data_IF_973572890575
#
_entry.id   IF_973572890575
#
_cell.length_a   1.000
_cell.length_b   1.000
_cell.length_c   1.000
_cell.angle_alpha   90.00
_cell.angle_beta   90.00
_cell.angle_gamma   90.00
#
_symmetry.space_group_name_H-M   'P 1'
#
loop_
_entity.id
_entity.type
_entity.pdbx_description
1 polymer ?
#
# COMPACT_ATOMS: atom_id res chain seq x y z
N UNK A 1 -43.04 29.24 -54.68
CA UNK A 1 -42.29 28.32 -53.23
C UNK A 1 -42.93 28.83 -52.14
N UNK A 2 -43.52 27.79 -51.49
CA UNK A 2 -43.69 28.59 -50.03
C UNK A 2 -42.72 28.19 -48.99
N UNK A 3 -42.03 28.74 -48.17
CA UNK A 3 -41.05 28.95 -47.38
C UNK A 3 -41.81 28.29 -45.78
N UNK A 4 -41.75 27.06 -45.69
CA UNK A 4 -41.64 25.82 -44.63
C UNK A 4 -41.05 26.83 -43.20
N UNK A 5 -41.22 27.29 -42.24
CA UNK A 5 -41.04 27.84 -41.08
C UNK A 5 -40.94 26.57 -40.58
N UNK A 6 -39.60 25.81 -39.96
CA UNK A 6 -39.64 24.70 -39.31
C UNK A 6 -40.10 25.64 -37.69
N UNK A 7 -40.84 24.93 -36.76
CA UNK A 7 -40.96 25.03 -35.45
C UNK A 7 -39.91 24.06 -34.79
N UNK A 8 -39.62 25.02 -33.70
CA UNK A 8 -38.74 23.98 -32.61
C UNK A 8 -39.22 22.61 -32.17
N UNK A 9 -38.80 21.23 -31.94
CA UNK A 9 -39.48 20.12 -31.42
C UNK A 9 -39.33 20.50 -29.92
N UNK A 10 -40.19 20.68 -29.08
CA UNK A 10 -40.57 20.72 -27.99
C UNK A 10 -39.90 19.27 -27.16
N UNK A 11 -38.62 19.22 -27.30
CA UNK A 11 -38.01 17.72 -26.69
C UNK A 11 -38.26 18.40 -25.27
N UNK A 12 -39.16 17.85 -24.14
CA UNK A 12 -38.99 17.38 -22.25
C UNK A 12 -37.44 16.70 -22.55
N UNK A 13 -36.41 17.28 -22.65
CA UNK A 13 -34.79 16.72 -21.74
C UNK A 13 -35.95 16.67 -20.05
N UNK A 14 -35.50 15.26 -19.40
CA UNK A 14 -35.88 15.27 -18.31
C UNK A 14 -34.43 15.50 -17.73
N UNK A 15 -34.15 16.82 -17.53
CA UNK A 15 -32.90 17.57 -16.80
C UNK A 15 -32.56 16.55 -15.58
N UNK A 16 -31.80 15.57 -15.50
CA UNK A 16 -30.83 15.56 -14.20
C UNK A 16 -31.01 16.72 -13.42
N UNK A 17 -31.42 16.92 -11.97
CA UNK A 17 -31.00 18.63 -11.41
C UNK A 17 -29.76 18.78 -11.68
N UNK A 18 -28.61 20.17 -11.76
CA UNK A 18 -27.64 19.82 -11.22
C UNK A 18 -26.56 19.43 -10.11
N UNK A 19 -27.71 19.99 -9.11
CA UNK A 19 -27.66 19.67 -7.84
C UNK A 19 -27.02 17.66 -7.53
N UNK A 20 -27.77 17.14 -8.24
CA UNK A 20 -27.85 15.90 -8.18
C UNK A 20 -26.94 15.31 -8.28
N UNK A 21 -26.63 15.68 -10.06
CA UNK A 21 -25.91 15.04 -10.69
C UNK A 21 -24.15 15.55 -10.06
N UNK A 22 -24.14 16.87 -9.46
CA UNK A 22 -22.97 17.45 -8.43
C UNK A 22 -22.83 16.84 -7.11
N UNK A 23 -23.63 16.46 -6.77
CA UNK A 23 -23.56 15.76 -5.06
C UNK A 23 -23.35 14.66 -4.91
N UNK A 24 -24.15 13.72 -5.80
CA UNK A 24 -24.70 12.77 -5.74
C UNK A 24 -24.00 11.26 -7.02
N UNK A 25 -23.92 11.98 -8.10
CA UNK A 25 -23.64 11.05 -8.96
C UNK A 25 -21.83 11.25 -9.28
N UNK A 26 -21.60 12.38 -9.25
CA UNK A 26 -20.19 12.39 -9.83
C UNK A 26 -19.32 11.93 -8.79
N UNK A 27 -19.50 12.15 -7.05
CA UNK A 27 -18.60 11.36 -6.66
C UNK A 27 -18.68 10.28 -6.46
N UNK A 28 -19.54 9.44 -7.14
CA UNK A 28 -19.69 8.15 -7.45
C UNK A 28 -19.09 7.22 -8.14
N UNK A 29 -18.57 8.36 -9.27
CA UNK A 29 -17.78 7.66 -10.30
C UNK A 29 -15.85 7.53 -9.98
N UNK A 30 -15.51 6.56 -11.11
CA UNK A 30 -13.91 6.47 -10.86
C UNK A 30 -13.21 7.48 -11.09
N UNK A 31 -12.56 7.39 -10.21
CA UNK A 31 -11.56 9.03 -10.48
C UNK A 31 -11.05 9.43 -11.54
N UNK A 32 -10.48 8.53 -12.58
CA UNK A 32 -10.35 8.69 -14.05
C UNK A 32 -11.32 9.19 -14.75
N UNK A 33 -12.35 8.97 -14.75
CA UNK A 33 -13.11 9.14 -15.32
C UNK A 33 -13.92 11.05 -14.78
N UNK A 34 -13.68 11.42 -13.98
CA UNK A 34 -13.97 12.77 -13.03
C UNK A 34 -12.74 13.57 -13.32
N UNK A 35 -11.30 12.73 -13.90
CA UNK A 35 -10.43 13.61 -14.11
C UNK A 35 -11.30 14.22 -15.70
N UNK A 36 -11.41 13.36 -16.60
CA UNK A 36 -11.69 13.43 -18.15
C UNK A 36 -12.84 14.32 -18.27
N UNK A 37 -13.96 14.13 -16.96
CA UNK A 37 -15.34 15.25 -16.80
C UNK A 37 -14.52 16.68 -16.73
N UNK A 38 -13.37 17.16 -16.11
CA UNK A 38 -13.20 18.40 -15.63
C UNK A 38 -12.76 19.42 -16.68
N UNK A 39 -12.94 18.92 -18.65
CA UNK A 39 -13.04 19.15 -19.77
C UNK A 39 -14.35 19.26 -20.39
N UNK A 40 -15.32 18.64 -19.92
CA UNK A 40 -16.70 18.55 -20.33
C UNK A 40 -17.51 20.43 -20.12
N UNK A 41 -17.55 21.07 -18.39
CA UNK A 41 -17.74 22.21 -18.65
C UNK A 41 -16.78 23.02 -17.46
N UNK A 42 -16.79 24.18 -17.34
CA UNK A 42 -16.41 25.16 -16.19
C UNK A 42 -16.91 24.38 -14.81
N UNK A 43 -18.20 24.37 -14.52
CA UNK A 43 -18.68 23.96 -13.73
C UNK A 43 -18.35 22.83 -13.12
N UNK A 44 -18.29 21.83 -13.56
CA UNK A 44 -17.45 20.70 -13.50
C UNK A 44 -16.35 20.51 -12.84
N UNK A 45 -15.43 21.28 -13.88
CA UNK A 45 -13.78 21.45 -13.61
C UNK A 45 -13.83 21.96 -11.97
N UNK A 46 -14.64 22.68 -11.77
CA UNK A 46 -13.99 23.60 -10.21
C UNK A 46 -15.03 22.87 -9.30
N UNK A 47 -15.70 22.22 -9.24
CA UNK A 47 -16.29 20.93 -8.78
C UNK A 47 -15.74 20.39 -8.44
N UNK A 48 -14.95 19.53 -9.46
CA UNK A 48 -13.89 18.30 -9.11
C UNK A 48 -12.74 18.34 -8.90
N UNK A 49 -12.49 19.98 -8.66
CA UNK A 49 -11.17 20.59 -7.84
C UNK A 49 -11.60 20.94 -6.51
N UNK A 50 -12.48 21.06 -6.27
CA UNK A 50 -13.27 21.87 -4.83
C UNK A 50 -12.60 20.41 -3.77
N UNK A 51 -11.68 20.92 -2.91
CA UNK A 51 -11.29 20.00 -1.82
C UNK A 51 -12.42 18.88 -0.74
N UNK A 52 -13.51 19.72 -0.73
CA UNK A 52 -14.58 18.84 -0.08
C UNK A 52 -14.99 17.93 -0.90
N UNK A 53 -14.85 18.22 -2.23
CA UNK A 53 -15.54 17.11 -3.28
C UNK A 53 -14.78 15.64 -3.36
N UNK A 54 -13.15 16.19 -3.24
CA UNK A 54 -12.12 15.32 -3.16
C UNK A 54 -12.29 14.54 -1.69
N UNK A 55 -12.32 14.78 -0.64
CA UNK A 55 -12.69 14.10 0.65
C UNK A 55 -13.82 13.02 0.65
N UNK A 56 -15.13 13.79 -0.31
CA UNK A 56 -16.41 13.00 -0.27
C UNK A 56 -16.13 11.92 -1.23
N UNK A 57 -15.64 11.89 -2.28
CA UNK A 57 -15.12 11.27 -3.16
C UNK A 57 -13.95 10.08 -2.70
N UNK A 58 -12.91 10.53 -1.86
CA UNK A 58 -12.56 9.58 -0.95
C UNK A 58 -13.35 8.25 0.17
N UNK A 59 -14.13 9.27 0.76
CA UNK A 59 -14.48 8.37 1.50
C UNK A 59 -16.06 7.56 1.39
N UNK A 60 -16.42 7.59 -0.13
CA UNK A 60 -17.09 6.98 -1.29
C UNK A 60 -16.49 5.84 -1.49
N UNK A 61 -14.58 5.88 -1.76
CA UNK A 61 -14.58 4.91 -2.48
C UNK A 61 -13.02 4.67 -1.85
N UNK A 62 -12.85 4.46 -0.21
CA UNK A 62 -12.36 4.06 0.70
C UNK A 62 -13.10 2.57 0.93
N UNK A 63 -12.65 1.15 1.17
CA UNK A 63 -12.80 0.02 1.99
C UNK A 63 -13.68 0.32 3.25
N UNK A 64 -15.40 0.66 3.19
CA UNK A 64 -15.87 1.06 4.30
C UNK A 64 -15.22 -0.41 5.83
N UNK A 65 -14.16 -0.17 6.07
CA UNK A 65 -14.45 -0.27 8.09
C UNK A 65 -15.45 0.23 8.48
N UNK A 66 -16.77 -0.52 8.22
CA UNK A 66 -17.70 -0.33 9.39
C UNK A 66 -17.83 -0.43 10.60
N UNK A 67 -17.28 0.48 11.08
CA UNK A 67 -17.34 0.67 12.63
C UNK A 67 -18.96 -0.16 13.34
N UNK A 68 -19.05 -1.08 13.20
CA UNK A 68 -20.13 -1.35 13.70
C UNK A 68 -20.51 -1.19 15.42
N UNK A 69 -21.37 -0.08 15.39
CA UNK A 69 -21.89 -0.26 16.56
C UNK A 69 -23.06 -1.41 16.47
N UNK A 70 -22.73 -2.60 16.99
CA UNK A 70 -23.65 -3.74 16.70
C UNK A 70 -22.84 -4.75 16.66
N UNK A 71 -23.02 -6.01 17.96
CA UNK A 71 -22.29 -7.50 18.16
C UNK A 71 -22.02 -8.11 16.95
N UNK A 72 -21.98 -7.80 15.82
CA UNK A 72 -21.59 -8.78 14.35
C UNK A 72 -20.83 -7.75 13.42
N UNK A 73 -19.46 -8.04 14.07
CA UNK A 73 -17.81 -7.86 13.14
C UNK A 73 -17.94 -8.34 12.22
N UNK A 74 -18.59 -8.13 11.17
CA UNK A 74 -18.86 -8.83 9.77
C UNK A 74 -17.34 -8.45 8.84
N UNK A 75 -16.33 -8.93 8.59
CA UNK A 75 -15.07 -8.56 7.66
C UNK A 75 -15.91 -8.34 6.48
N UNK A 76 -15.45 -7.05 5.93
CA UNK A 76 -15.57 -6.54 4.65
C UNK A 76 -14.68 -6.89 3.72
N UNK A 77 -14.40 -7.32 2.66
CA UNK A 77 -13.78 -8.03 1.80
C UNK A 77 -13.79 -6.77 0.30
N UNK A 78 -12.27 -6.59 -0.37
CA UNK A 78 -12.99 -5.66 -1.55
C UNK A 78 -12.81 -6.59 -2.83
N UNK A 79 -14.36 -5.53 -3.46
CA UNK A 79 -14.96 -6.07 -5.03
C UNK A 79 -13.94 -6.02 -5.73
N UNK A 80 -12.69 -5.14 -5.31
CA UNK A 80 -11.52 -5.04 -6.59
C UNK A 80 -10.34 -4.96 -5.74
N UNK A 81 -9.00 -5.61 -5.94
CA UNK A 81 -7.86 -5.03 -5.47
C UNK A 81 -6.84 -4.58 -6.63
N UNK A 82 -6.50 -3.75 -6.75
CA UNK A 82 -5.27 -2.85 -7.31
C UNK A 82 -4.55 -2.49 -6.37
N UNK A 83 -3.45 -2.86 -7.23
CA UNK A 83 -1.61 -2.95 -6.55
C UNK A 83 -1.33 -2.15 -7.83
N UNK A 84 0.40 -1.25 -6.80
CA UNK A 84 1.61 -1.23 -7.90
C UNK A 84 2.58 -1.70 -7.30
N UNK A 85 3.34 -1.91 -8.63
CA UNK A 85 4.62 -2.58 -8.07
C UNK A 85 5.60 -1.62 -9.41
N UNK A 86 6.81 -2.51 -9.13
CA UNK A 86 8.20 -2.59 -10.01
C UNK A 86 8.32 -3.31 -10.79
N UNK A 87 8.94 -3.41 -12.29
CA UNK A 87 9.41 -4.36 -13.10
C UNK A 87 10.87 -4.33 -13.22
N UNK A 88 11.55 -4.58 -13.22
CA UNK A 88 12.82 -4.62 -13.27
C UNK A 88 13.41 -4.52 -14.19
N UNK A 89 13.47 -5.33 -15.91
CA UNK A 89 13.42 -5.65 -16.73
C UNK A 89 13.43 -4.12 -17.14
N UNK A 90 11.72 -3.66 -17.36
CA UNK A 90 11.41 -2.63 -17.77
C UNK A 90 11.79 -1.29 -17.54
N UNK A 91 12.51 -1.46 -15.99
CA UNK A 91 13.13 -0.10 -14.81
C UNK A 91 11.88 0.87 -14.60
N UNK A 92 10.19 0.12 -14.77
CA UNK A 92 9.18 0.77 -14.71
C UNK A 92 8.19 0.64 -13.19
N UNK A 93 7.09 1.39 -13.16
CA UNK A 93 6.29 1.15 -12.23
C UNK A 93 5.00 0.97 -13.11
N UNK A 94 4.64 -0.20 -12.89
CA UNK A 94 2.98 -0.94 -13.08
C UNK A 94 2.07 -0.56 -12.28
N UNK A 95 0.56 -0.98 -12.45
CA UNK A 95 -0.16 -1.06 -11.84
C UNK A 95 -1.23 -1.75 -12.48
N UNK A 96 -1.61 -2.83 -11.80
CA UNK A 96 -2.48 -4.09 -12.07
C UNK A 96 -3.71 -4.14 -11.35
N UNK A 97 -5.35 -4.42 -11.66
CA UNK A 97 -6.15 -4.29 -10.96
C UNK A 97 -6.75 -5.92 -11.71
N UNK A 98 -7.28 -6.68 -10.04
CA UNK A 98 -7.70 -8.04 -10.19
C UNK A 98 -9.62 -7.44 -9.58
N UNK A 99 -10.15 -7.94 -11.24
CA UNK A 99 -11.52 -7.89 -10.51
C UNK A 99 -12.03 -9.01 -11.05
N UNK A 100 -12.95 -9.96 -9.95
CA UNK A 100 -13.03 -11.21 -9.92
C UNK A 100 -14.91 -11.23 -10.04
N UNK A 101 -15.85 -10.60 -11.13
CA UNK A 101 -16.85 -10.95 -11.72
C UNK A 101 -17.26 -11.82 -12.99
N UNK A 102 -16.07 -12.10 -13.56
CA UNK A 102 -16.31 -12.75 -14.87
C UNK A 102 -14.99 -14.04 -15.32
N UNK A 103 -13.95 -14.22 -14.33
CA UNK A 103 -12.58 -14.70 -14.93
C UNK A 103 -11.75 -13.61 -14.44
N UNK A 104 -11.05 -13.56 -13.79
CA UNK A 104 -10.00 -12.24 -12.69
C UNK A 104 -9.11 -12.22 -14.01
N UNK A 105 -9.45 -11.06 -14.94
CA UNK A 105 -8.70 -10.10 -15.73
C UNK A 105 -7.95 -9.34 -15.23
N UNK A 106 -6.34 -9.44 -14.63
CA UNK A 106 -5.85 -8.41 -14.62
C UNK A 106 -5.41 -7.31 -15.25
N UNK A 107 -5.37 -6.08 -15.81
CA UNK A 107 -4.99 -5.41 -16.36
C UNK A 107 -3.96 -4.53 -16.36
N UNK A 108 -2.89 -4.73 -16.07
CA UNK A 108 -1.38 -4.19 -16.16
C UNK A 108 -1.48 -3.52 -16.52
N UNK A 109 -0.79 -2.33 -16.46
CA UNK A 109 -1.08 -0.64 -17.62
C UNK A 109 0.25 -0.52 -16.66
N UNK A 110 1.17 0.23 -17.51
CA UNK A 110 2.81 0.80 -17.32
C UNK A 110 1.94 2.07 -16.77
N UNK A 111 2.43 2.84 -15.54
CA UNK A 111 2.12 3.65 -15.44
C UNK A 111 3.65 5.27 -15.35
N UNK A 112 3.16 5.96 -16.74
CA UNK A 112 4.37 6.78 -17.08
C UNK A 112 4.90 7.48 -15.89
N UNK A 113 6.54 7.15 -15.66
CA UNK A 113 6.67 7.73 -14.68
C UNK A 113 7.71 8.49 -15.69
N UNK A 114 7.90 9.42 -16.37
CA UNK A 114 8.77 9.90 -17.53
C UNK A 114 9.66 11.23 -16.64
N UNK A 115 8.77 11.90 -14.98
CA UNK A 115 9.98 12.78 -14.56
C UNK A 115 11.15 12.32 -13.90
N UNK A 116 11.76 10.79 -14.38
CA UNK A 116 12.49 10.17 -13.52
C UNK A 116 14.23 10.78 -13.98
N UNK A 117 14.80 11.54 -12.88
CA UNK A 117 16.21 11.88 -13.19
C UNK A 117 16.38 10.52 -13.13
N UNK A 118 17.73 10.27 -14.42
CA UNK A 118 18.09 9.11 -14.21
C UNK A 118 18.89 8.73 -13.15
N UNK A 119 18.19 7.65 -12.07
CA UNK A 119 19.30 7.36 -11.07
C UNK A 119 20.51 7.20 -11.21
N UNK A 120 21.62 7.48 -11.22
CA UNK A 120 22.71 8.00 -11.25
C UNK A 120 23.67 6.55 -11.16
N UNK A 121 23.05 5.51 -10.45
CA UNK A 121 23.67 4.23 -9.78
C UNK A 121 22.80 3.00 -10.09
N UNK A 122 22.24 2.96 -10.82
CA UNK A 122 21.18 1.92 -11.22
C UNK A 122 20.34 1.52 -10.19
N UNK A 123 20.52 2.17 -9.10
CA UNK A 123 19.14 1.60 -8.47
C UNK A 123 17.68 1.86 -8.62
N UNK A 124 16.71 1.35 -8.37
CA UNK A 124 15.10 0.98 -9.20
C UNK A 124 14.16 2.03 -8.11
N UNK A 125 13.21 2.53 -8.27
CA UNK A 125 12.69 3.39 -7.21
C UNK A 125 11.92 2.40 -6.53
N UNK A 126 12.09 2.93 -4.73
CA UNK A 126 11.31 2.08 -4.01
C UNK A 126 10.18 2.61 -3.58
N UNK A 127 9.36 1.77 -3.52
CA UNK A 127 7.39 2.15 -3.13
C UNK A 127 8.02 1.68 -1.74
N UNK A 128 7.28 2.92 -0.73
CA UNK A 128 7.17 2.82 0.76
C UNK A 128 5.64 2.97 1.51
N UNK A 129 4.74 2.88 0.65
CA UNK A 129 3.41 3.11 1.07
C UNK A 129 2.45 3.81 -0.21
N UNK A 130 1.14 3.59 -0.21
CA UNK A 130 -0.12 4.11 -0.64
C UNK A 130 -1.02 5.00 0.67
N UNK A 131 -1.33 5.89 0.22
CA UNK A 131 -2.46 6.72 1.13
C UNK A 131 -3.09 7.36 0.32
N UNK A 132 -4.57 7.24 0.37
CA UNK A 132 -5.54 7.78 -0.58
C UNK A 132 -5.05 8.59 -2.00
N UNK A 133 -4.53 7.36 -2.39
CA UNK A 133 -4.32 7.40 -4.09
C UNK A 133 -2.47 8.39 -4.03
N UNK A 134 -1.98 8.95 -3.22
CA UNK A 134 -0.83 9.14 -3.19
C UNK A 134 0.25 7.75 -2.63
N UNK A 135 1.54 7.75 -3.93
CA UNK A 135 2.20 6.82 -3.86
C UNK A 135 3.45 7.21 -3.07
N UNK A 136 4.50 6.75 -2.45
CA UNK A 136 5.39 7.63 -1.45
C UNK A 136 6.48 6.57 -2.33
N UNK A 137 7.38 7.29 -3.02
CA UNK A 137 8.61 6.78 -3.94
C UNK A 137 9.95 7.24 -3.33
N UNK A 138 10.75 6.43 -3.09
CA UNK A 138 12.20 6.54 -2.58
C UNK A 138 12.81 6.54 -4.06
N UNK A 139 13.39 8.05 -4.56
CA UNK A 139 13.20 8.04 -5.86
C UNK A 139 15.21 8.59 -6.44
N UNK A 140 15.81 9.54 -5.22
CA UNK A 140 17.39 9.18 -5.38
C UNK A 140 17.44 8.11 -3.72
N UNK A 141 18.92 8.08 -3.87
CA UNK A 141 19.40 8.10 -2.58
C UNK A 141 19.25 8.66 -1.62
N UNK A 142 18.17 8.62 -0.48
CA UNK A 142 17.55 9.20 0.79
C UNK A 142 16.28 10.52 0.56
N UNK A 143 16.08 10.86 -0.84
CA UNK A 143 15.21 11.59 -1.37
C UNK A 143 13.81 10.79 -1.74
N UNK A 144 12.62 11.51 -1.02
CA UNK A 144 11.47 10.58 -0.84
C UNK A 144 10.26 11.39 -2.09
N UNK A 145 9.22 11.10 -2.55
CA UNK A 145 8.26 12.10 -3.26
C UNK A 145 7.30 11.27 -2.96
N UNK A 146 6.20 12.21 -3.39
CA UNK A 146 5.04 11.86 -3.60
C UNK A 146 4.28 12.14 -4.97
N UNK A 147 3.87 10.76 -5.44
CA UNK A 147 2.80 10.74 -6.60
C UNK A 147 1.75 10.23 -6.84
N UNK A 148 0.61 10.51 -7.39
CA UNK A 148 -1.02 10.54 -7.50
C UNK A 148 -0.70 10.10 -9.21
N UNK A 149 -0.51 8.28 -9.64
CA UNK A 149 -0.70 8.36 -10.86
C UNK A 149 -1.78 8.83 -11.75
N UNK A 150 -3.33 9.17 -11.02
CA UNK A 150 -4.49 9.14 -11.80
C UNK A 150 -4.57 10.26 -11.75
N UNK A 151 -3.80 11.75 -11.25
CA UNK A 151 -4.13 12.85 -11.26
C UNK A 151 -3.23 13.93 -11.91
N UNK A 152 -1.44 12.61 -11.92
CA UNK A 152 -0.23 12.84 -12.70
C UNK A 152 0.11 14.12 -11.93
N UNK A 153 0.15 14.19 -10.52
CA UNK A 153 0.45 15.29 -9.85
C UNK A 153 2.13 14.99 -8.76
N UNK A 154 2.80 15.36 -9.07
CA UNK A 154 4.19 15.12 -8.26
C UNK A 154 4.61 16.14 -7.68
N UNK A 155 5.17 15.51 -6.31
CA UNK A 155 5.93 16.45 -5.65
C UNK A 155 7.19 15.71 -4.74
N UNK A 156 8.20 16.33 -5.06
CA UNK A 156 9.82 15.89 -3.83
C UNK A 156 9.80 16.60 -3.04
N UNK A 157 9.60 15.17 -1.73
CA UNK A 157 9.69 16.18 -0.61
C UNK A 157 11.17 16.64 0.08
N UNK A 158 11.59 16.99 0.85
CA UNK A 158 12.86 17.72 1.09
C UNK A 158 13.86 16.66 1.98
N UNK A 159 15.24 16.95 1.41
CA UNK A 159 16.24 16.08 2.30
C UNK A 159 16.03 15.78 3.46
N UNK A 160 16.26 14.58 4.55
CA UNK A 160 15.84 14.21 5.44
C UNK A 160 17.44 14.56 6.31
N UNK A 161 18.01 15.09 5.90
CA UNK A 161 19.50 15.92 6.29
C UNK A 161 19.97 15.13 7.27
N UNK A 162 19.57 13.67 7.31
CA UNK A 162 20.63 12.14 7.85
C UNK A 162 22.47 12.63 7.89
N UNK A 163 22.82 13.19 6.65
CA UNK A 163 23.76 12.95 6.67
C UNK A 163 25.11 14.53 7.27
N UNK A 164 23.95 15.46 7.61
CA UNK A 164 24.37 16.55 7.54
C UNK A 164 24.64 16.08 9.09
N UNK A 165 23.93 15.55 9.66
CA UNK A 165 24.23 15.10 11.65
C UNK A 165 24.84 14.22 11.89
N UNK A 166 25.14 12.91 10.70
CA UNK A 166 25.95 12.69 11.27
C UNK A 166 27.34 12.31 10.30
N UNK A 167 27.81 13.11 9.61
CA UNK A 167 28.43 13.05 8.71
C UNK A 167 28.89 12.30 7.74
N UNK A 168 29.64 12.71 6.52
CA UNK A 168 30.10 11.64 5.46
C UNK A 168 31.85 10.90 6.14
N UNK A 169 31.44 9.72 7.21
CA UNK A 169 31.90 8.87 7.74
C UNK A 169 32.28 9.27 9.25
N UNK A 170 33.19 7.98 9.94
CA UNK A 170 33.45 7.66 10.93
C UNK A 170 33.65 8.68 12.01
N UNK A 171 33.85 10.29 11.99
CA UNK A 171 33.52 11.05 12.84
C UNK A 171 32.47 10.94 14.45
N UNK A 172 31.46 10.58 14.35
CA UNK A 172 30.75 10.37 15.22
C UNK A 172 30.47 8.68 15.47
N UNK A 173 31.07 7.61 14.86
CA UNK A 173 31.26 6.24 15.61
C UNK A 173 30.10 5.60 14.96
N UNK A 174 29.19 6.27 14.14
CA UNK A 174 28.20 5.29 13.62
C UNK A 174 27.82 5.96 12.33
N UNK A 175 27.43 4.30 11.17
CA UNK A 175 26.60 4.76 10.33
C UNK A 175 25.15 4.13 9.82
N UNK A 176 24.42 4.98 8.85
CA UNK A 176 22.86 4.42 8.55
C UNK A 176 23.09 3.24 8.05
N UNK A 177 22.85 2.20 8.41
CA UNK A 177 22.76 0.41 8.01
C UNK A 177 21.17 0.54 7.12
N UNK A 178 20.22 1.20 7.63
CA UNK A 178 19.04 1.27 6.92
C UNK A 178 18.33 1.74 7.15
N UNK A 179 17.52 1.93 6.55
CA UNK A 179 15.88 2.50 6.19
C UNK A 179 15.06 2.26 6.73
N UNK A 180 13.90 2.09 7.47
CA UNK A 180 12.54 2.26 6.56
C UNK A 180 11.65 3.37 6.82
N UNK A 181 10.22 3.17 5.81
CA UNK A 181 9.84 4.65 5.76
C UNK A 181 8.17 4.01 5.94
N UNK A 182 7.19 4.99 6.29
CA UNK A 182 5.77 4.53 6.37
C UNK A 182 4.76 5.59 5.95
N UNK A 183 3.60 5.65 5.06
CA UNK A 183 2.91 7.18 4.90
C UNK A 183 1.45 6.67 4.95
N UNK A 184 1.30 7.79 5.49
CA UNK A 184 0.21 7.83 6.25
C UNK A 184 -0.96 9.07 6.55
N UNK A 185 -2.16 9.25 6.47
CA UNK A 185 -2.81 10.34 6.71
C UNK A 185 -3.20 10.63 7.95
N UNK A 186 -3.10 11.64 8.72
CA UNK A 186 -3.79 11.89 10.00
C UNK A 186 -5.02 12.57 9.89
N UNK A 187 -6.03 12.41 9.97
CA UNK A 187 -7.14 12.85 9.87
C UNK A 187 -7.73 13.79 11.05
N UNK A 188 -6.97 14.03 11.96
CA UNK A 188 -7.20 14.75 13.02
C UNK A 188 -6.88 16.26 12.41
N UNK A 189 -5.29 16.28 11.94
CA UNK A 189 -5.19 17.63 11.66
C UNK A 189 -5.21 17.66 9.96
N UNK A 190 -5.64 16.85 9.47
CA UNK A 190 -5.92 16.61 7.83
C UNK A 190 -4.89 16.69 7.41
N UNK A 191 -3.84 15.75 7.35
CA UNK A 191 -2.32 16.53 6.60
C UNK A 191 -1.53 14.47 6.56
N UNK A 192 -0.68 14.73 5.41
CA UNK A 192 0.06 13.69 5.55
C UNK A 192 1.26 13.67 6.27
N UNK A 193 1.40 12.32 6.68
CA UNK A 193 2.68 12.28 7.40
C UNK A 193 3.51 11.31 6.97
N UNK A 194 5.24 11.52 6.66
CA UNK A 194 6.29 10.37 6.63
C UNK A 194 6.50 9.82 7.59
N UNK A 195 6.72 9.04 7.80
CA UNK A 195 7.26 8.56 8.94
C UNK A 195 8.84 7.74 8.65
N UNK A 196 9.72 8.18 8.88
CA UNK A 196 11.26 7.70 9.08
C UNK A 196 11.95 6.87 9.90
N UNK A 197 11.99 5.76 9.52
CA UNK A 197 13.20 5.13 11.25
C UNK A 197 13.74 4.56 10.62
N UNK A 198 15.56 5.28 11.11
CA UNK A 198 16.40 4.93 10.35
C UNK A 198 16.96 4.02 11.51
N UNK A 199 17.78 2.82 11.04
CA UNK A 199 18.94 2.19 12.01
C UNK A 199 20.55 2.67 11.78
N UNK A 200 20.91 3.15 12.66
CA UNK A 200 22.55 3.16 13.07
C UNK A 200 23.16 2.11 13.83
N UNK A 201 24.39 1.72 13.17
CA UNK A 201 25.35 1.01 13.69
C UNK A 201 26.65 1.44 13.94
N UNK A 202 27.29 0.76 14.86
CA UNK A 202 28.47 1.24 15.92
C UNK A 202 29.42 0.71 14.23
N UNK A 203 30.21 2.00 14.51
CA UNK A 203 31.80 1.48 13.67
C UNK A 203 32.30 0.60 14.25
N UNK A 204 33.13 -0.39 13.29
CA UNK A 204 33.96 -1.44 13.91
C UNK A 204 35.01 -1.03 15.65
N UNK A 205 34.91 -0.21 15.40
CA UNK A 205 36.11 0.26 15.96
C UNK A 205 35.44 1.07 17.57
N UNK A 206 34.05 1.04 17.27
CA UNK A 206 33.38 1.26 18.63
C UNK A 206 32.31 0.23 19.14
N UNK A 207 32.54 -0.92 19.16
CA UNK A 207 32.02 -2.05 19.71
C UNK A 207 31.09 -1.82 20.79
N UNK A 208 31.62 -1.25 21.85
CA UNK A 208 30.85 -1.14 23.08
C UNK A 208 29.85 -0.05 23.33
N UNK A 209 29.47 0.22 21.94
CA UNK A 209 28.17 1.39 21.59
C UNK A 209 27.08 0.83 21.33
N UNK A 210 25.70 0.81 21.33
CA UNK A 210 24.62 0.52 21.03
C UNK A 210 23.82 0.64 19.81
N UNK A 211 23.60 0.07 18.75
CA UNK A 211 22.41 0.14 17.72
C UNK A 211 21.71 1.49 18.30
N UNK A 212 21.43 2.05 17.43
CA UNK A 212 20.42 3.80 17.49
C UNK A 212 19.26 3.42 16.36
N UNK A 213 17.81 3.52 16.81
CA UNK A 213 16.90 3.89 15.82
C UNK A 213 16.71 4.94 16.13
N UNK A 214 16.64 6.10 15.01
CA UNK A 214 16.16 7.53 14.60
C UNK A 214 14.93 7.37 14.10
N UNK A 215 13.79 8.31 14.93
CA UNK A 215 12.75 8.06 14.29
C UNK A 215 11.93 10.35 13.67
N UNK A 216 12.51 10.08 12.60
CA UNK A 216 11.64 11.32 12.32
C UNK A 216 10.19 11.13 11.33
N UNK A 217 9.56 12.36 11.56
CA UNK A 217 8.28 13.01 10.80
C UNK A 217 8.12 14.00 9.92
N UNK A 218 7.80 13.81 8.93
CA UNK A 218 7.78 15.13 7.91
C UNK A 218 6.34 15.26 7.48
N UNK A 219 5.68 16.53 8.13
CA UNK A 219 4.30 16.69 7.54
C UNK A 219 4.15 17.49 6.06
N UNK A 220 3.52 16.80 5.52
CA UNK A 220 3.36 17.04 3.74
C UNK A 220 3.45 19.09 3.84
N UNK A 221 2.31 19.29 4.24
CA UNK A 221 1.46 20.47 4.24
C UNK A 221 2.62 21.50 4.85
N UNK A 222 3.13 21.47 5.71
CA UNK A 222 4.76 21.96 6.21
C UNK A 222 5.82 22.05 5.59
N UNK A 223 6.30 21.09 4.91
CA UNK A 223 7.19 20.15 4.28
C UNK A 223 8.11 20.41 4.99
N UNK A 224 8.55 20.25 6.10
CA UNK A 224 9.74 20.19 6.82
C UNK A 224 9.45 18.71 7.88
N UNK A 225 10.59 18.31 7.83
CA UNK A 225 11.17 17.12 9.12
C UNK A 225 11.47 17.66 10.48
N UNK A 226 10.32 16.56 11.24
CA UNK A 226 10.79 16.76 12.83
C UNK A 226 11.23 15.56 13.17
N UNK A 227 12.22 15.54 14.62
CA UNK A 227 12.97 14.68 15.38
C UNK A 227 11.85 14.31 16.44
N UNK A 228 11.66 13.07 16.60
CA UNK A 228 10.55 12.52 17.17
C UNK A 228 11.33 12.12 18.39
N UNK A 229 12.63 11.24 18.16
CA UNK A 229 12.64 10.48 19.07
C UNK A 229 14.18 9.32 18.69
N UNK A 230 15.14 9.45 19.87
CA UNK A 230 15.77 8.20 19.89
C UNK A 230 14.83 6.64 20.19
N UNK A 231 14.77 5.60 19.97
CA UNK A 231 14.35 4.43 19.96
C UNK A 231 14.97 3.37 19.47
N UNK A 232 14.96 2.37 20.59
CA UNK A 232 15.73 1.41 20.22
C UNK A 232 14.55 0.17 19.65
N UNK A 233 13.89 0.53 18.85
CA UNK A 233 12.61 -0.10 18.08
C UNK A 233 13.92 -0.10 16.91
N UNK A 234 14.32 -1.34 16.53
CA UNK A 234 15.24 -1.50 15.06
C UNK A 234 14.14 -2.13 14.68
N UNK A 235 13.38 -1.79 12.95
CA UNK A 235 12.83 -2.36 12.12
C UNK A 235 12.94 -3.43 11.12
N UNK A 236 12.26 -4.11 10.74
CA UNK A 236 13.09 -4.66 9.53
C UNK A 236 12.69 -3.64 8.39
N UNK A 237 13.52 -3.52 7.28
CA UNK A 237 13.94 -2.16 6.02
C UNK A 237 12.87 -2.62 5.19
N UNK A 238 11.21 -2.18 5.51
CA UNK A 238 10.26 -2.62 4.27
C UNK A 238 9.29 -1.39 4.95
N UNK A 239 8.47 -1.25 3.75
CA UNK A 239 7.58 -0.43 3.21
C UNK A 239 6.41 -0.32 5.43
N UNK A 240 6.21 1.03 5.74
CA UNK A 240 5.60 0.58 6.83
C UNK A 240 3.77 0.57 6.55
N UNK A 241 3.25 -0.35 6.96
CA UNK A 241 1.58 -0.53 6.22
C UNK A 241 0.87 0.25 7.26
N UNK A 242 0.50 1.32 6.77
CA UNK A 242 -0.98 2.36 7.00
C UNK A 242 -2.13 1.67 7.32
N UNK A 243 -2.60 1.47 8.89
CA UNK A 243 -3.76 1.05 8.39
C UNK A 243 -4.61 1.41 9.75
N UNK A 244 -5.86 1.84 9.59
CA UNK A 244 -6.87 2.63 11.10
C UNK A 244 -5.64 3.81 11.91
N UNK A 245 -5.19 4.72 11.23
CA UNK A 245 -4.27 5.52 11.53
C UNK A 245 -3.35 5.28 12.43
N UNK A 246 -2.67 3.99 12.14
CA UNK A 246 -1.30 4.14 12.82
C UNK A 246 -0.42 2.99 11.56
N UNK A 247 0.26 3.23 11.83
CA UNK A 247 1.95 2.77 10.30
C UNK A 247 2.18 1.43 11.37
N UNK A 248 2.72 0.09 10.79
CA UNK A 248 2.69 -0.79 11.41
C UNK A 248 4.16 -1.44 10.33
N UNK A 249 5.38 -1.97 11.19
CA UNK A 249 6.43 -2.87 11.02
C UNK A 249 6.65 -3.57 12.24
N UNK A 250 7.62 -4.96 11.16
CA UNK A 250 7.49 -6.20 12.52
C UNK A 250 9.26 -5.54 12.63
N UNK A 251 9.24 -6.29 14.11
CA UNK A 251 10.61 -5.48 14.87
C UNK A 251 11.51 -6.51 14.22
N UNK A 252 13.37 -6.10 13.97
CA UNK A 252 13.96 -6.82 13.79
C UNK A 252 15.02 -7.47 15.08
N UNK A 253 16.02 -7.80 14.54
CA UNK A 253 16.66 -8.44 15.08
C UNK A 253 17.36 -7.40 16.22
N UNK A 254 17.30 -8.01 18.13
CA UNK A 254 17.59 -8.39 18.70
C UNK A 254 15.75 -8.95 18.95
N UNK A 255 14.81 -8.86 18.87
CA UNK A 255 13.81 -8.58 19.20
C UNK A 255 12.49 -8.66 17.87
N UNK A 256 12.67 -10.06 17.39
CA UNK A 256 11.73 -10.26 16.30
C UNK A 256 10.25 -10.66 16.70
N UNK A 257 9.86 -10.56 17.96
CA UNK A 257 8.78 -11.44 18.46
C UNK A 257 7.30 -10.30 18.66
N UNK A 258 7.99 -9.19 17.69
CA UNK A 258 6.64 -8.21 18.15
C UNK A 258 6.97 -7.38 16.51
N UNK A 259 5.28 -6.48 16.18
CA UNK A 259 5.28 -5.72 15.75
C UNK A 259 5.39 -4.41 16.12
N UNK A 260 5.57 -3.17 15.98
CA UNK A 260 5.18 -2.25 16.53
C UNK A 260 4.05 -1.43 15.41
N UNK A 261 3.62 -1.03 16.59
CA UNK A 261 2.55 0.52 15.68
C UNK A 261 2.94 1.67 16.09
N UNK A 262 3.30 2.72 15.24
CA UNK A 262 3.61 4.14 15.24
C UNK A 262 2.00 4.97 15.06
N UNK A 263 1.44 5.31 15.91
CA UNK A 263 0.35 6.21 16.26
C UNK A 263 0.83 7.94 15.16
N UNK A 264 0.01 7.71 14.26
CA UNK A 264 0.39 8.98 13.10
C UNK A 264 -0.19 10.25 14.07
N UNK A 265 -1.29 10.21 14.77
CA UNK A 265 -1.71 11.00 15.33
C UNK A 265 -0.66 11.80 16.54
N UNK A 266 -0.76 10.53 17.16
CA UNK A 266 -0.05 11.31 18.37
C UNK A 266 1.58 10.83 18.40
N UNK A 267 1.64 10.54 17.42
CA UNK A 267 3.56 10.93 17.42
C UNK A 267 3.52 9.49 18.01
N UNK A 268 3.69 8.43 19.16
CA UNK A 268 3.98 7.81 19.65
C UNK A 268 3.92 6.20 18.99
N UNK A 269 4.81 5.61 20.09
CA UNK A 269 5.01 3.86 19.49
C UNK A 269 4.14 3.09 20.41
N UNK A 270 3.75 1.89 20.24
CA UNK A 270 3.09 1.07 20.82
C UNK A 270 3.51 -0.44 20.26
N UNK A 271 3.42 -1.16 21.58
CA UNK A 271 3.69 -2.90 21.14
C UNK A 271 2.80 -3.69 20.73
N UNK A 272 2.79 -4.56 20.04
CA UNK A 272 1.75 -5.47 19.65
C UNK A 272 2.46 -6.79 19.23
N UNK A 273 2.18 -7.73 20.77
CA UNK A 273 2.81 -9.00 20.90
C UNK A 273 2.25 -9.85 19.28
N UNK A 274 3.20 -10.48 18.97
CA UNK A 274 2.80 -11.48 17.90
C UNK A 274 2.22 -13.28 18.39
N UNK A 275 1.29 -13.47 17.61
CA UNK A 275 0.88 -14.99 17.98
C UNK A 275 2.38 -15.57 18.58
N UNK A 276 2.08 -17.09 19.37
CA UNK A 276 3.29 -17.75 19.63
C UNK A 276 3.85 -18.33 18.88
N UNK A 277 3.20 -18.68 17.82
CA UNK A 277 3.36 -19.66 16.45
C UNK A 277 4.32 -18.82 16.22
N UNK A 278 4.44 -17.24 15.85
CA UNK A 278 6.03 -16.31 15.21
C UNK A 278 6.80 -16.50 16.33
N UNK A 279 6.93 -16.70 17.21
CA UNK A 279 7.60 -17.31 18.28
C UNK A 279 8.99 -18.45 18.70
N UNK A 280 8.50 -19.49 17.83
CA UNK A 280 9.26 -20.73 18.00
C UNK A 280 10.23 -20.80 17.33
N UNK A 281 11.06 -21.19 17.76
CA UNK A 281 12.30 -21.22 17.14
C UNK A 281 12.18 -22.80 16.98
N UNK A 282 12.35 -22.99 15.41
CA UNK A 282 12.32 -24.02 14.44
C UNK A 282 14.13 -24.49 14.37
N UNK A 283 14.38 -25.85 14.58
CA UNK A 283 15.34 -26.38 14.46
C UNK A 283 16.22 -25.31 13.20
N UNK A 284 17.42 -25.76 13.14
CA UNK A 284 18.34 -24.89 12.22
C UNK A 284 17.98 -24.94 10.78
N UNK A 285 17.31 -25.25 10.31
CA UNK A 285 17.05 -26.00 8.79
C UNK A 285 15.82 -25.39 7.99
N UNK A 286 15.00 -24.55 9.24
CA UNK A 286 13.89 -23.83 8.98
C UNK A 286 14.07 -22.84 8.59
N UNK A 287 13.89 -21.96 7.50
CA UNK A 287 13.75 -20.82 7.32
C UNK A 287 12.19 -20.36 6.79
N UNK A 288 12.07 -19.57 8.14
CA UNK A 288 10.56 -18.96 7.64
C UNK A 288 10.38 -17.16 7.49
N UNK A 289 9.41 -16.61 6.82
CA UNK A 289 9.18 -15.40 6.55
C UNK A 289 7.79 -15.04 7.02
N UNK A 290 7.72 -14.13 7.57
CA UNK A 290 6.69 -13.22 7.96
C UNK A 290 6.29 -11.58 7.18
N UNK A 291 4.94 -11.77 7.46
CA UNK A 291 4.85 -10.13 6.83
C UNK A 291 3.51 -9.27 7.39
N UNK A 292 3.12 -8.41 6.98
CA UNK A 292 2.50 -7.38 7.50
C UNK A 292 1.32 -7.25 6.07
N UNK A 293 -0.16 -7.14 6.13
CA UNK A 293 -0.80 -7.30 5.20
C UNK A 293 -1.43 -6.26 5.64
N UNK A 294 -2.24 -4.56 5.38
CA UNK A 294 -2.92 -4.12 5.58
C UNK A 294 -4.27 -4.39 5.10
N UNK A 295 -5.59 -4.10 5.47
CA UNK A 295 -6.56 -4.10 5.18
C UNK A 295 -6.53 -5.52 4.80
N UNK A 296 -6.99 -6.58 5.70
CA UNK A 296 -7.24 -8.02 4.98
C UNK A 296 -8.83 -7.89 5.71
N UNK A 297 -9.51 -7.34 4.85
CA UNK A 297 -11.09 -7.06 4.66
C UNK A 297 -11.77 -6.22 5.86
N UNK A 298 -10.92 -5.01 6.18
CA UNK A 298 -11.18 -4.00 6.92
C UNK A 298 -10.20 -4.65 8.37
N UNK A 299 -8.87 -5.28 8.53
CA UNK A 299 -8.20 -5.96 9.71
C UNK A 299 -6.83 -6.19 9.28
N UNK A 300 -6.54 -5.43 10.01
CA UNK A 300 -4.67 -5.82 10.08
C UNK A 300 -4.50 -7.42 10.13
N UNK A 301 -3.65 -7.68 9.06
CA UNK A 301 -3.37 -9.16 8.67
C UNK A 301 -1.85 -9.75 8.73
N UNK A 302 -1.66 -10.54 9.28
CA UNK A 302 -0.26 -11.19 8.97
C UNK A 302 -0.32 -12.68 8.13
N UNK A 303 1.01 -12.49 7.45
CA UNK A 303 1.14 -14.29 7.22
C UNK A 303 2.75 -14.26 7.79
N UNK A 304 2.60 -15.96 7.60
CA UNK A 304 3.89 -16.55 8.03
C UNK A 304 3.89 -17.84 7.05
N UNK A 305 4.96 -17.85 6.69
CA UNK A 305 5.57 -19.12 5.77
C UNK A 305 6.43 -19.93 6.12
N UNK A 306 6.31 -21.23 6.54
CA UNK A 306 7.63 -22.06 6.74
C UNK A 306 7.66 -23.30 5.19
N UNK A 307 8.53 -24.21 5.35
CA UNK A 307 8.30 -25.01 4.14
C UNK A 307 7.50 -26.37 4.42
N UNK A 308 6.40 -26.50 5.17
CA UNK A 308 5.23 -27.46 5.16
C UNK A 308 3.76 -26.16 4.75
N UNK A 309 3.89 -24.94 5.26
CA UNK A 309 2.86 -24.40 5.93
C UNK A 309 2.92 -22.78 5.56
N UNK A 310 1.49 -21.92 4.73
CA UNK A 310 1.60 -20.70 4.47
C UNK A 310 0.21 -20.70 5.21
N UNK A 311 0.37 -19.55 6.98
CA UNK A 311 -0.51 -19.53 7.66
C UNK A 311 -1.12 -17.84 7.23
N UNK A 312 -2.41 -17.57 7.43
CA UNK A 312 -3.27 -15.86 7.53
C UNK A 312 -3.71 -15.84 8.27
N UNK A 313 -3.22 -14.98 8.90
CA UNK A 313 -3.57 -14.41 10.72
C UNK A 313 -4.30 -12.97 10.35
N UNK A 314 -5.20 -12.79 11.00
CA UNK A 314 -5.88 -11.01 11.58
C UNK A 314 -6.17 -10.75 12.82
N UNK A 315 -5.58 -9.67 12.90
CA UNK A 315 -6.10 -9.09 14.73
C UNK A 315 -7.70 -8.30 14.20
N UNK A 316 -8.26 -9.04 15.16
CA UNK A 316 -9.72 -8.30 15.70
C UNK A 316 -9.20 -7.92 17.09
N UNK A 317 -10.09 -8.11 18.21
CA UNK A 317 -9.72 -8.57 19.62
C UNK A 317 -7.96 -8.83 19.86
N UNK A 318 -8.10 -9.82 19.34
CA UNK A 318 -7.23 -11.10 19.58
C UNK A 318 -6.31 -11.62 18.08
N UNK A 319 -5.18 -11.96 17.99
CA UNK A 319 -5.13 -12.65 16.27
C UNK A 319 -5.68 -13.77 16.47
N UNK A 320 -6.63 -14.00 15.25
CA UNK A 320 -6.86 -15.15 14.82
C UNK A 320 -6.69 -15.85 13.55
N UNK A 321 -6.00 -17.19 13.67
CA UNK A 321 -6.08 -17.99 12.45
C UNK A 321 -6.73 -18.11 11.28
N UNK A 322 -7.05 -17.32 10.01
CA UNK A 322 -7.82 -17.49 9.22
C UNK A 322 -7.66 -18.34 8.40
N UNK A 323 -6.77 -18.94 7.83
CA UNK A 323 -6.78 -19.99 6.82
C UNK A 323 -5.30 -20.64 6.67
N UNK A 324 -4.82 -21.56 6.61
CA UNK A 324 -3.79 -22.64 6.01
C UNK A 324 -3.59 -23.21 5.06
N UNK A 325 -2.71 -22.76 4.32
CA UNK A 325 -2.12 -23.58 2.91
C UNK A 325 -1.68 -24.51 3.09
N UNK A 326 -1.59 -25.82 2.96
CA UNK A 326 -0.07 -26.71 2.67
C UNK A 326 0.49 -26.53 1.65
N UNK A 327 1.57 -26.28 2.42
CA UNK A 327 2.94 -26.44 1.27
C UNK A 327 3.18 -27.83 1.10
N UNK A 328 3.87 -28.81 1.61
CA UNK A 328 4.23 -29.86 1.29
C UNK A 328 3.63 -31.14 0.19
N UNK A 329 2.37 -30.86 0.05
CA UNK A 329 1.33 -31.55 -0.74
C UNK A 329 1.19 -30.85 -2.33
N UNK A 330 0.70 -29.11 -1.85
CA UNK A 330 0.71 -28.18 -3.12
C UNK A 330 2.00 -27.99 -3.98
N UNK A 331 2.27 -28.14 -5.00
CA UNK A 331 3.17 -28.33 -5.82
C UNK A 331 3.16 -26.43 -6.12
N UNK A 332 2.33 -25.89 -6.46
CA UNK A 332 2.07 -24.25 -6.60
C UNK A 332 2.29 -23.35 -5.64
N UNK A 333 1.96 -24.73 -3.89
CA UNK A 333 2.24 -23.63 -2.99
C UNK A 333 3.93 -23.52 -2.84
N UNK A 334 4.28 -24.73 -3.21
CA UNK A 334 6.23 -24.82 -3.72
C UNK A 334 6.47 -23.70 -4.52
N UNK A 335 5.95 -23.05 -5.36
CA UNK A 335 6.26 -22.01 -6.64
C UNK A 335 5.50 -20.54 -6.23
N UNK A 336 5.34 -20.50 -4.71
CA UNK A 336 5.36 -19.04 -4.14
C UNK A 336 6.40 -19.51 -3.14
N UNK A 337 7.64 -19.11 -4.17
CA UNK A 337 9.22 -19.69 -3.66
C UNK A 337 9.50 -19.33 -2.25
N UNK A 338 9.38 -19.98 -1.18
CA UNK A 338 9.82 -19.87 0.15
C UNK A 338 11.07 -19.72 0.97
N UNK A 339 12.05 -19.29 0.05
CA UNK A 339 13.03 -19.24 0.25
C UNK A 339 13.78 -18.29 -0.52
N UNK A 340 14.01 -17.48 0.30
CA UNK A 340 14.73 -16.45 0.06
C UNK A 340 14.28 -15.05 -0.45
N UNK A 341 13.05 -14.72 -0.33
CA UNK A 341 12.39 -13.27 -0.20
C UNK A 341 10.97 -13.19 -1.07
N UNK A 342 10.32 -12.03 -0.62
CA UNK A 342 9.23 -11.25 -0.10
C UNK A 342 8.31 -11.84 -1.01
N UNK A 343 7.99 -13.06 -1.75
CA UNK A 343 6.69 -13.50 -1.44
C UNK A 343 5.92 -13.26 -0.91
N UNK A 344 4.93 -12.72 -0.62
CA UNK A 344 3.90 -12.41 0.29
C UNK A 344 2.17 -12.08 -0.03
N UNK A 345 1.27 -11.94 1.06
CA UNK A 345 -0.04 -11.89 1.19
C UNK A 345 -0.20 -10.19 1.13
N UNK A 346 -1.13 -9.94 -0.59
CA UNK A 346 -1.36 -8.47 -0.64
C UNK A 346 -2.65 -7.85 -0.32
N UNK A 347 -3.15 -8.85 -0.29
CA UNK A 347 -4.86 -8.43 -0.12
C UNK A 347 -5.65 -9.37 -0.13
N UNK A 348 -6.87 -9.27 -0.49
CA UNK A 348 -8.24 -9.85 -0.56
C UNK A 348 -8.94 -9.46 -1.12
N UNK A 349 -10.10 -10.08 -2.30
CA UNK A 349 -11.20 -9.55 -3.13
C UNK A 349 -12.63 -10.97 -2.95
N UNK A 350 -13.43 -9.85 -2.56
CA UNK A 350 -14.50 -10.86 -2.64
C UNK A 350 -15.06 -11.35 -3.83
N UNK A 351 -15.22 -12.50 -3.63
CA UNK A 351 -15.99 -13.46 -5.10
C UNK A 351 -17.35 -13.87 -4.35
N UNK A 352 -18.62 -13.00 -5.48
CA UNK A 352 -20.03 -13.41 -5.60
C UNK A 352 -20.26 -14.19 -6.75
N UNK A 353 -20.26 -14.99 -6.89
CA UNK A 353 -21.07 -16.02 -7.65
C UNK A 353 -22.46 -17.08 -7.37
N UNK A 354 -23.07 -17.09 -8.33
CA UNK A 354 -24.39 -17.58 -7.89
C UNK A 354 -24.57 -18.73 -7.28
N UNK A 355 -23.37 -19.38 -7.18
CA UNK A 355 -23.46 -20.49 -5.91
C UNK A 355 -22.28 -20.46 -4.48
N UNK A 356 -21.72 -19.60 -4.52
CA UNK A 356 -20.69 -18.98 -3.41
C UNK A 356 -20.73 -17.85 -3.09
N UNK A 357 -20.46 -16.94 -1.92
CA UNK A 357 -19.82 -15.44 -1.84
C UNK A 357 -18.20 -16.61 -1.14
N UNK A 358 -17.51 -15.86 -1.90
CA UNK A 358 -15.87 -16.57 -1.21
C UNK A 358 -15.29 -15.62 -0.88
N UNK A 359 -13.73 -15.66 -0.44
CA UNK A 359 -12.69 -14.87 -0.92
C UNK A 359 -11.46 -15.39 -1.15
N UNK A 360 -10.97 -14.49 -2.11
CA UNK A 360 -9.61 -14.44 -2.54
C UNK A 360 -8.40 -13.81 -2.17
N UNK A 361 -7.85 -15.12 -1.68
CA UNK A 361 -6.02 -14.25 -1.18
C UNK A 361 -5.27 -14.02 -2.62
N UNK A 362 -4.47 -13.09 -2.66
CA UNK A 362 -3.66 -12.68 -3.71
C UNK A 362 -2.36 -12.91 -3.31
N UNK A 363 -1.47 -13.33 -3.81
CA UNK A 363 -0.37 -14.18 -3.61
C UNK A 363 0.56 -13.26 -4.33
N UNK A 364 1.77 -12.84 -4.22
CA UNK A 364 3.11 -12.68 -5.34
C UNK A 364 3.70 -13.97 -5.93
N UNK A 365 3.59 -13.99 -7.06
CA UNK A 365 4.60 -15.22 -7.38
C UNK A 365 6.35 -15.07 -7.77
N UNK A 366 6.96 -15.77 -7.16
CA UNK A 366 8.52 -15.21 -7.35
C UNK A 366 9.46 -15.25 -8.47
N UNK A 367 8.76 -16.87 -8.76
CA UNK A 367 9.44 -17.26 -9.61
C UNK A 367 9.02 -16.71 -10.87
N UNK A 368 8.17 -16.63 -11.53
CA UNK A 368 7.49 -16.20 -13.14
C UNK A 368 7.14 -14.78 -12.56
N UNK A 369 7.14 -13.57 -11.34
CA UNK A 369 6.89 -13.08 -11.24
C UNK A 369 5.31 -12.31 -11.82
N UNK A 370 4.31 -13.72 -11.40
CA UNK A 370 2.64 -13.03 -11.85
C UNK A 370 2.75 -13.07 -10.35
N UNK A 371 1.27 -13.00 -10.55
CA UNK A 371 0.38 -12.72 -9.39
C UNK A 371 -0.69 -14.28 -9.57
N UNK A 372 -0.45 -14.51 -7.86
CA UNK A 372 -1.45 -16.06 -7.79
C UNK A 372 -2.60 -15.16 -7.17
N UNK A 373 -3.71 -16.08 -7.01
CA UNK A 373 -4.87 -16.27 -6.17
C UNK A 373 -5.26 -17.50 -5.76
N UNK A 374 -5.38 -17.79 -4.27
CA UNK A 374 -6.20 -18.79 -3.83
C UNK A 374 -7.41 -18.91 -3.12
N UNK A 375 -7.81 -19.33 -3.30
CA UNK A 375 -9.49 -19.53 -2.91
C UNK A 375 -9.76 -20.68 -1.66
N UNK A 376 -10.04 -20.12 -0.54
CA UNK A 376 -9.83 -20.77 0.57
C UNK A 376 -10.81 -21.99 0.92
N UNK A 377 -12.57 -21.49 0.22
CA UNK A 377 -13.47 -22.42 0.53
C UNK A 377 -13.65 -23.21 -0.49
N UNK A 378 -13.13 -23.17 -2.12
CA UNK A 378 -12.58 -23.97 -2.63
C UNK A 378 -11.48 -24.59 -3.16
N UNK A 379 -10.81 -24.28 -2.48
CA UNK A 379 -9.20 -24.96 -2.50
C UNK A 379 -8.26 -24.62 -3.94
N UNK A 380 -9.11 -23.69 -4.84
CA UNK A 380 -8.78 -23.32 -5.68
C UNK A 380 -7.45 -22.56 -5.92
N UNK A 381 -6.55 -22.43 -6.88
CA UNK A 381 -5.39 -21.54 -7.37
C UNK A 381 -5.83 -21.05 -8.62
N UNK A 382 -5.37 -19.80 -8.80
CA UNK A 382 -5.69 -19.27 -10.37
C UNK A 382 -4.07 -18.31 -10.07
N UNK A 383 -3.53 -18.09 -11.40
CA UNK A 383 -2.38 -17.86 -11.64
C UNK A 383 -2.29 -16.70 -12.64
N UNK A 384 -1.89 -15.58 -12.66
CA UNK A 384 -1.99 -14.53 -13.29
C UNK A 384 -0.73 -13.80 -14.07
N UNK A 385 -0.64 -13.39 -15.44
CA UNK A 385 0.31 -13.26 -15.40
C UNK A 385 0.30 -11.24 -15.87
N UNK A 386 0.96 -11.01 -14.88
CA UNK A 386 0.92 -9.35 -14.73
C UNK A 386 1.92 -8.36 -15.82
N UNK A 387 2.48 -9.13 -16.20
CA UNK A 387 3.40 -8.55 -17.59
C UNK A 387 4.28 -9.27 -18.50
N UNK A 388 3.93 -9.67 -20.03
CA UNK A 388 4.81 -10.43 -20.65
C UNK A 388 6.34 -10.24 -21.10
N UNK A 389 6.71 -8.85 -20.72
CA UNK A 389 7.52 -8.66 -20.69
C UNK A 389 8.93 -8.61 -19.30
N UNK A 390 8.48 -8.82 -18.12
CA UNK A 390 9.36 -8.80 -16.76
C UNK A 390 8.74 -9.50 -15.74
N UNK A 391 9.85 -9.83 -14.67
CA UNK A 391 9.52 -10.11 -13.12
C UNK A 391 8.34 -9.10 -12.36
N UNK A 392 7.95 -8.90 -12.00
CA UNK A 392 8.03 -7.40 -10.54
C UNK A 392 8.51 -7.79 -9.68
N UNK A 393 8.65 -6.76 -9.04
CA UNK A 393 9.83 -6.73 -7.74
C UNK A 393 9.03 -6.88 -6.38
N UNK A 394 8.53 -7.59 -5.58
CA UNK A 394 7.57 -7.67 -4.47
C UNK A 394 7.80 -6.70 -3.37
N UNK A 395 9.09 -6.08 -2.94
CA UNK A 395 9.50 -5.23 -1.95
C UNK A 395 8.57 -3.61 -2.66
N UNK A 396 8.69 -3.77 -3.70
CA UNK A 396 7.48 -2.13 -4.66
C UNK A 396 6.10 -3.14 -4.46
N UNK A 397 5.59 -3.26 -3.84
CA UNK A 397 4.67 -4.43 -4.51
C UNK A 397 3.42 -3.18 -3.36
N UNK A 398 2.76 -3.11 -3.20
CA UNK A 398 1.79 -1.98 -2.44
C UNK A 398 0.33 -2.71 -2.97
N UNK A 399 -0.53 -2.01 -2.34
CA UNK A 399 -1.93 -2.13 -2.58
C UNK A 399 -2.58 -0.33 -2.72
N UNK A 400 -3.10 -0.28 -3.81
CA UNK A 400 -3.41 1.08 -4.33
C UNK A 400 -4.57 1.43 -4.58
N UNK A 401 -5.42 2.33 -4.41
CA UNK A 401 -6.79 2.74 -4.56
C UNK A 401 -6.34 4.24 -5.53
N UNK A 402 -7.02 4.50 -6.87
CA UNK A 402 -7.35 5.96 -7.80
C UNK A 402 -8.24 6.72 -6.90
N UNK A 403 -7.47 8.09 -6.70
CA UNK A 403 -8.05 9.33 -6.23
C UNK A 403 -8.13 10.53 -7.02
N UNK A 404 -8.60 11.30 -6.49
CA UNK A 404 -8.40 12.94 -7.40
C UNK A 404 -7.61 13.76 -5.95
N UNK A 405 -6.94 13.32 -5.21
CA UNK A 405 -5.98 13.65 -4.50
C UNK A 405 -4.53 14.53 -5.34
N UNK A 406 -4.18 15.59 -4.59
CA UNK A 406 -3.07 16.22 -4.78
C UNK A 406 -2.31 16.38 -4.41
N UNK A 407 -0.67 15.80 -4.09
CA UNK A 407 0.14 16.12 -2.83
C UNK A 407 0.45 17.84 -3.21
N UNK A 408 -0.01 18.43 -4.45
CA UNK A 408 0.26 19.64 -4.10
C UNK A 408 -0.80 21.16 -4.07
#
# INVERSE_FOLDING_TARGET
>A
MQSTKMMPSSSHQSHVPDDILATEILPMLPAKSLLRFKSVCKAWRDRISDPNFVDKHLLNHQPQSRSSIGNSTTISFNKQLSIVFFVCSQRQLYTATIIKSSGAIATARKLCYDQYPQCHNHKYPRVWGSCNGLICLETEEFFTSLWNPCTESYIRLPYCGVFLRYGHGAAFGWFLSSVAYGFGYDVKIKDYKLVRIGRFEPLSNFVDRQHIGEVMVLRLHSNSWKIISNTDYLVVPSPGKFFDGGLYWTMDEPRPDKLIRFDIHDEEFSEIRLPNVFLTETTSDCTFHHGIVADLGGCLGLWRTTDVSHDVWVMKENWMKMYTVDVSTNSWARSINLIGGIGGVIGTVEEKNSKNNGVEIVYVNVENGGLISYCPSTGEFRSFSVCDEGKPRSESMITYVESLVSPC
#
